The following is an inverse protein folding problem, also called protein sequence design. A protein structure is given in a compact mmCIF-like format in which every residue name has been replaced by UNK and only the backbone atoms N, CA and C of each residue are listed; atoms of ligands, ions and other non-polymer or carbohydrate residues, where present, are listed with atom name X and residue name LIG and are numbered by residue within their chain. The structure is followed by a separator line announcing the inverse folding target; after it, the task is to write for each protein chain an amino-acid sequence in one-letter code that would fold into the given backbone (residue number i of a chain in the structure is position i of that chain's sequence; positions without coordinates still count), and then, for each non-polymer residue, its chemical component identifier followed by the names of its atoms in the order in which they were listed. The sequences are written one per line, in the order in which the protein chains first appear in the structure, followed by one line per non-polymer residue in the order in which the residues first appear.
data_IF_342366580813
#
_entry.id   IF_342366580813
#
_cell.length_a   1.000
_cell.length_b   1.000
_cell.length_c   1.000
_cell.angle_alpha   90.00
_cell.angle_beta   90.00
_cell.angle_gamma   90.00
#
_symmetry.space_group_name_H-M   'P 1'
#
loop_
_entity.id
_entity.type
_entity.pdbx_description
1 polymer ?
#
# COMPACT_ATOMS: atom_id res chain seq x y z
N UNK A 1 18.45 -7.86 20.10
CA UNK A 1 17.59 -8.77 18.73
C UNK A 1 16.14 -8.74 19.20
N UNK A 2 15.86 -8.87 19.87
CA UNK A 2 14.09 -9.28 20.51
C UNK A 2 13.05 -8.36 19.85
N UNK A 3 13.42 -6.85 19.83
CA UNK A 3 12.37 -5.88 19.23
C UNK A 3 12.24 -5.49 18.01
N UNK A 4 13.50 -6.30 17.39
CA UNK A 4 13.60 -6.40 15.81
C UNK A 4 12.69 -7.45 15.21
N UNK A 5 13.13 -8.70 15.82
CA UNK A 5 12.31 -10.00 15.89
C UNK A 5 10.29 -9.55 15.63
N UNK A 6 10.24 -8.99 16.93
CA UNK A 6 8.88 -8.52 17.41
C UNK A 6 8.10 -7.48 16.18
N UNK A 7 8.83 -6.39 15.97
CA UNK A 7 8.78 -5.57 14.90
C UNK A 7 8.41 -6.36 13.74
N UNK A 8 9.24 -7.11 12.91
CA UNK A 8 8.90 -7.78 11.76
C UNK A 8 7.59 -8.48 11.74
N UNK A 9 7.29 -9.42 13.07
CA UNK A 9 6.32 -10.02 13.53
C UNK A 9 5.06 -9.43 13.24
N UNK A 10 5.08 -8.26 14.19
CA UNK A 10 3.87 -7.26 14.01
C UNK A 10 3.67 -6.69 12.56
N UNK A 11 5.05 -6.31 11.69
CA UNK A 11 4.92 -6.17 10.15
C UNK A 11 4.21 -7.15 9.52
N UNK A 12 4.43 -8.17 9.48
CA UNK A 12 3.60 -9.15 8.74
C UNK A 12 2.48 -9.39 9.03
N UNK A 13 1.97 -8.84 10.50
CA UNK A 13 0.55 -9.67 10.91
C UNK A 13 -0.18 -8.24 10.34
N UNK A 14 0.23 -6.88 9.91
CA UNK A 14 -0.07 -5.72 10.01
C UNK A 14 -0.42 -5.77 8.15
N UNK A 15 0.14 -6.16 7.32
CA UNK A 15 0.77 -6.71 5.78
C UNK A 15 -0.76 -7.60 5.42
N UNK A 16 -1.23 -8.61 6.76
CA UNK A 16 -2.30 -9.79 6.50
C UNK A 16 -3.49 -8.90 7.08
N UNK A 17 -3.94 -7.61 7.61
CA UNK A 17 -4.69 -6.91 8.56
C UNK A 17 -6.13 -6.76 7.45
N UNK A 18 -5.66 -6.27 6.68
CA UNK A 18 -6.88 -6.36 5.60
C UNK A 18 -7.38 -7.39 5.03
N UNK A 19 -6.82 -8.62 4.66
CA UNK A 19 -7.56 -10.17 5.07
C UNK A 19 -7.86 -10.66 5.68
N UNK A 20 -7.82 -10.42 7.43
CA UNK A 20 -7.74 -10.62 8.53
C UNK A 20 -9.08 -10.09 9.15
N UNK A 21 -9.60 -8.36 8.82
CA UNK A 21 -10.65 -7.53 8.74
C UNK A 21 -11.65 -8.01 7.71
N UNK A 22 -11.53 -8.50 6.75
CA UNK A 22 -12.45 -9.17 5.83
C UNK A 22 -12.84 -10.29 6.43
N UNK A 23 -12.37 -11.34 6.83
CA UNK A 23 -12.59 -12.42 7.15
C UNK A 23 -13.72 -12.40 8.47
N UNK A 24 -13.31 -11.57 9.59
CA UNK A 24 -13.22 -11.43 10.53
C UNK A 24 -15.00 -10.37 10.56
N UNK A 25 -14.64 -9.24 9.86
CA UNK A 25 -16.17 -8.84 9.36
C UNK A 25 -17.01 -9.66 8.71
N UNK A 26 -16.45 -10.44 7.54
CA UNK A 26 -17.38 -11.22 7.04
C UNK A 26 -18.06 -12.22 7.99
N UNK A 27 -17.54 -12.77 8.99
CA UNK A 27 -17.93 -13.74 9.77
C UNK A 27 -18.76 -13.13 10.38
N UNK A 28 -18.33 -11.73 11.37
CA UNK A 28 -19.61 -11.39 12.48
C UNK A 28 -20.59 -10.85 11.70
N UNK A 29 -20.70 -10.45 10.44
CA UNK A 29 -21.56 -9.80 9.56
C UNK A 29 -22.57 -11.16 9.09
N UNK A 30 -22.19 -12.25 8.95
CA UNK A 30 -22.84 -13.65 8.47
C UNK A 30 -23.58 -13.82 10.16
N UNK A 31 -22.85 -14.64 11.32
CA UNK A 31 -23.57 -14.55 12.07
C UNK A 31 -24.12 -13.43 13.27
N UNK A 32 -24.09 -12.36 12.80
CA UNK A 32 -25.05 -11.14 13.59
C UNK A 32 -26.53 -10.88 12.56
N UNK A 33 -26.34 -11.05 11.02
CA UNK A 33 -27.11 -11.18 10.12
C UNK A 33 -27.91 -12.87 10.08
N UNK A 34 -27.70 -13.95 10.45
CA UNK A 34 -28.05 -14.76 10.31
C UNK A 34 -29.56 -15.12 11.17
N UNK A 35 -29.70 -14.74 12.31
CA UNK A 35 -31.12 -14.78 12.88
C UNK A 35 -31.85 -13.87 12.17
N UNK A 36 -31.50 -12.71 11.67
CA UNK A 36 -32.66 -11.78 10.71
C UNK A 36 -32.85 -12.78 9.79
N UNK A 37 -31.93 -12.94 9.17
CA UNK A 37 -31.57 -13.71 7.06
C UNK A 37 -32.42 -14.87 7.11
N UNK A 38 -32.25 -15.79 8.40
CA UNK A 38 -32.76 -17.59 8.38
C UNK A 38 -34.14 -17.86 7.53
N UNK A 39 -35.16 -17.13 8.43
CA UNK A 39 -36.25 -17.01 8.23
C UNK A 39 -36.67 -17.07 7.00
N UNK A 40 -36.12 -15.85 6.54
CA UNK A 40 -36.12 -15.36 4.72
C UNK A 40 -35.73 -16.70 3.77
N UNK A 41 -34.59 -17.14 4.39
CA UNK A 41 -33.92 -17.57 3.32
C UNK A 41 -34.35 -19.30 3.37
N UNK A 42 -35.13 -19.69 5.05
CA UNK A 42 -35.69 -20.93 4.81
C UNK A 42 -37.08 -21.10 4.28
N UNK A 43 -37.27 -19.48 3.70
CA UNK A 43 -38.77 -19.74 3.16
C UNK A 43 -38.59 -19.56 1.56
N UNK A 44 -37.34 -19.12 0.85
CA UNK A 44 -37.10 -19.06 -0.30
C UNK A 44 -36.94 -20.54 -0.72
N UNK A 45 -35.31 -21.02 0.18
CA UNK A 45 -35.20 -22.65 0.04
C UNK A 45 -36.47 -23.77 0.08
N UNK A 46 -37.07 -23.52 1.00
CA UNK A 46 -38.40 -24.02 0.62
C UNK A 46 -39.29 -24.43 -0.20
N UNK A 47 -38.98 -23.09 -0.89
CA UNK A 47 -40.00 -22.84 -2.21
C UNK A 47 -38.74 -23.43 -3.71
N UNK A 48 -37.87 -23.68 -3.34
CA UNK A 48 -36.91 -24.00 -4.29
C UNK A 48 -36.42 -25.69 -4.07
N UNK A 49 -37.80 -26.72 -3.27
CA UNK A 49 -37.80 -27.53 -2.72
C UNK A 49 -36.68 -28.46 -1.60
N UNK A 50 -35.49 -27.48 -1.64
CA UNK A 50 -34.61 -27.94 -0.18
C UNK A 50 -35.10 -28.09 0.91
N UNK A 51 -34.79 -29.91 1.53
CA UNK A 51 -35.51 -30.06 3.11
C UNK A 51 -35.10 -28.88 3.70
N UNK A 52 -35.74 -28.20 4.34
CA UNK A 52 -34.39 -27.52 5.96
C UNK A 52 -34.33 -28.04 6.49
N UNK A 53 -34.62 -29.70 7.15
CA UNK A 53 -33.97 -30.91 8.33
C UNK A 53 -32.82 -31.17 7.60
N UNK A 54 -32.25 -30.91 6.57
CA UNK A 54 -31.36 -31.86 5.62
C UNK A 54 -29.75 -30.97 6.01
N UNK A 55 -28.76 -31.85 7.32
CA UNK A 55 -27.84 -30.70 7.60
C UNK A 55 -26.91 -29.78 6.09
N UNK A 56 -26.73 -30.28 4.85
CA UNK A 56 -26.63 -29.87 3.79
C UNK A 56 -27.56 -27.78 3.18
N UNK A 57 -28.71 -27.77 4.29
CA UNK A 57 -29.55 -26.97 3.85
C UNK A 57 -29.01 -25.47 3.94
N UNK A 58 -28.15 -25.60 5.49
CA UNK A 58 -27.28 -24.40 6.32
C UNK A 58 -26.05 -24.05 5.74
N UNK A 59 -25.45 -25.24 4.92
CA UNK A 59 -23.98 -24.89 4.25
C UNK A 59 -24.75 -24.33 2.73
N UNK A 60 -25.83 -24.21 2.34
CA UNK A 60 -26.07 -24.22 0.38
C UNK A 60 -26.21 -22.56 1.15
N UNK A 61 -27.03 -22.43 2.41
CA UNK A 61 -27.73 -20.84 2.64
C UNK A 61 -26.15 -20.23 2.81
N UNK A 62 -24.95 -20.68 3.95
CA UNK A 62 -24.37 -19.88 4.17
C UNK A 62 -23.05 -19.70 2.85
N UNK A 63 -23.13 -20.39 1.91
CA UNK A 63 -22.37 -19.86 0.59
C UNK A 63 -23.38 -19.13 -0.21
N UNK A 64 -24.36 -19.19 -0.44
CA UNK A 64 -25.24 -18.32 -1.07
C UNK A 64 -25.38 -16.79 -0.92
N UNK A 65 -25.23 -16.63 0.73
CA UNK A 65 -25.07 -15.41 1.81
C UNK A 65 -23.90 -14.91 1.06
N UNK A 66 -22.68 -15.78 1.30
CA UNK A 66 -21.03 -15.62 1.08
C UNK A 66 -21.06 -15.09 -0.95
N UNK A 67 -21.83 -15.89 -1.37
CA UNK A 67 -21.85 -15.43 -3.27
C UNK A 67 -22.26 -14.35 -3.27
N UNK A 68 -23.43 -13.84 -2.76
CA UNK A 68 -24.38 -12.65 -2.26
C UNK A 68 -23.93 -11.53 -2.50
N UNK A 69 -23.01 -11.45 -0.68
CA UNK A 69 -22.60 -10.45 -0.60
C UNK A 69 -21.33 -10.49 -1.25
N UNK A 70 -20.53 -11.39 -1.57
CA UNK A 70 -19.18 -11.27 -2.58
C UNK A 70 -19.39 -10.36 -3.85
N UNK A 71 -20.79 -10.59 -4.61
CA UNK A 71 -21.01 -9.98 -5.81
C UNK A 71 -21.03 -8.76 -5.50
N UNK A 72 -22.10 -7.96 -4.55
CA UNK A 72 -22.31 -6.82 -4.05
C UNK A 72 -21.10 -6.03 -3.86
N UNK A 73 -20.38 -6.71 -3.16
CA UNK A 73 -19.10 -6.19 -3.37
C UNK A 73 -18.35 -5.79 -4.29
N UNK A 74 -17.80 -7.12 -4.97
CA UNK A 74 -17.11 -6.92 -5.96
C UNK A 74 -17.37 -5.65 -6.74
N UNK A 75 -18.73 -5.36 -7.17
CA UNK A 75 -19.60 -5.19 -8.50
C UNK A 75 -19.01 -3.38 -7.71
N UNK A 76 -19.56 -3.16 -6.46
CA UNK A 76 -18.56 -1.64 -5.34
C UNK A 76 -17.47 -1.52 -5.90
N UNK A 77 -16.42 -2.55 -5.72
CA UNK A 77 -14.81 -2.15 -5.80
C UNK A 77 -14.70 -2.02 -7.32
N UNK A 78 -15.39 -2.68 -8.64
CA UNK A 78 -15.32 -2.20 -9.71
C UNK A 78 -15.97 -0.57 -10.43
N UNK A 79 -16.65 -0.50 -9.48
CA UNK A 79 -17.13 0.51 -9.95
C UNK A 79 -16.87 2.19 -9.35
N UNK A 80 -16.39 1.94 -8.10
CA UNK A 80 -15.23 2.47 -6.88
C UNK A 80 -14.36 2.37 -8.09
N UNK A 81 -13.28 1.69 -8.46
CA UNK A 81 -11.94 1.61 -8.98
C UNK A 81 -12.05 2.44 -10.82
N UNK A 82 -13.16 1.40 -11.36
CA UNK A 82 -13.22 2.00 -12.81
C UNK A 82 -13.74 3.40 -13.40
N UNK A 83 -14.57 3.35 -12.76
CA UNK A 83 -15.77 4.66 -12.75
C UNK A 83 -15.47 6.13 -12.04
N UNK A 84 -15.00 5.84 -10.69
CA UNK A 84 -14.73 6.74 -9.77
C UNK A 84 -13.44 7.07 -9.60
N UNK A 85 -12.23 5.87 -10.17
CA UNK A 85 -11.09 6.17 -9.16
C UNK A 85 -11.01 6.64 -8.64
N UNK A 86 -11.63 7.07 -7.16
CA UNK A 86 -11.42 7.38 -5.71
C UNK A 86 -10.10 7.22 -5.12
N UNK A 87 -9.34 5.86 -5.16
CA UNK A 87 -7.91 5.37 -4.73
C UNK A 87 -7.16 5.99 -5.16
N UNK A 88 -7.00 7.05 -6.62
CA UNK A 88 -5.93 7.37 -7.40
C UNK A 88 -6.07 8.84 -6.85
N UNK A 89 -7.29 9.77 -6.70
CA UNK A 89 -7.63 11.31 -6.33
C UNK A 89 -7.31 11.23 -4.62
N UNK A 90 -7.46 9.97 -3.85
CA UNK A 90 -6.86 9.72 -2.46
C UNK A 90 -5.77 9.51 -2.57
N UNK A 91 -5.19 8.69 -3.27
CA UNK A 91 -3.52 8.78 -3.50
C UNK A 91 -2.56 10.01 -3.64
N UNK A 92 -3.79 10.78 -4.93
CA UNK A 92 -2.65 12.20 -5.33
C UNK A 92 -3.04 13.14 -4.41
N UNK A 93 -4.41 13.62 -3.74
CA UNK A 93 -4.44 14.32 -2.14
C UNK A 93 -3.61 13.98 -1.02
N UNK A 94 -3.30 12.87 -1.07
CA UNK A 94 -2.71 12.33 -0.01
C UNK A 94 -0.75 12.83 -0.24
N UNK A 95 -0.45 12.90 -1.37
CA UNK A 95 0.74 13.06 -2.13
C UNK A 95 1.17 14.54 -1.71
N UNK A 96 0.17 15.19 -2.95
CA UNK A 96 -0.07 16.68 -3.00
C UNK A 96 -0.32 17.78 -1.46
N UNK A 97 -0.79 16.91 -0.61
CA UNK A 97 -1.48 17.78 0.50
C UNK A 97 -0.25 17.30 1.63
N UNK A 98 0.69 16.27 1.23
CA UNK A 98 1.37 15.96 2.19
C UNK A 98 2.79 17.15 2.24
N UNK A 99 2.56 18.09 3.41
CA UNK A 99 4.08 18.85 3.07
C UNK A 99 5.17 18.57 3.49
N UNK A 100 5.38 17.44 3.99
CA UNK A 100 6.77 16.43 3.93
C UNK A 100 6.90 15.74 2.67
N UNK A 101 6.16 15.74 1.38
CA UNK A 101 6.44 15.00 0.29
C UNK A 101 6.96 15.87 -0.69
N UNK A 102 6.18 17.46 -0.99
CA UNK A 102 7.01 18.46 -1.65
C UNK A 102 8.53 19.17 -1.71
N UNK A 103 9.15 18.89 -0.64
CA UNK A 103 10.69 19.42 -0.50
C UNK A 103 11.98 18.05 -0.02
N UNK A 104 11.11 16.62 -0.28
CA UNK A 104 11.98 15.93 0.60
C UNK A 104 12.20 15.14 -1.36
N UNK A 105 13.33 14.66 -1.27
CA UNK A 105 14.22 13.86 -2.27
C UNK A 105 13.90 12.50 -1.55
N UNK A 106 13.44 12.01 -2.44
CA UNK A 106 13.68 10.08 -2.46
C UNK A 106 15.28 9.56 -2.43
N UNK A 107 15.12 8.69 -1.54
CA UNK A 107 17.04 8.10 -1.70
C UNK A 107 17.40 7.20 -2.74
N UNK A 108 16.30 7.10 -3.80
CA UNK A 108 16.66 6.79 -5.58
C UNK A 108 16.97 8.22 -6.00
N UNK A 109 16.49 9.13 -5.74
CA UNK A 109 16.47 10.51 -6.94
C UNK A 109 17.68 11.40 -6.41
N UNK A 110 17.78 11.18 -4.95
CA UNK A 110 19.28 11.78 -4.34
C UNK A 110 20.16 11.01 -5.22
N UNK A 111 20.25 9.73 -5.46
CA UNK A 111 21.10 8.79 -5.50
C UNK A 111 21.51 8.95 -6.93
N UNK A 112 20.66 9.09 -8.16
CA UNK A 112 20.55 9.36 -9.33
C UNK A 112 20.96 10.98 -9.26
N UNK A 113 20.68 11.49 -8.74
CA UNK A 113 21.08 13.20 -9.03
C UNK A 113 22.52 13.03 -8.64
N UNK A 114 23.34 12.48 -7.32
CA UNK A 114 24.41 12.42 -6.96
C UNK A 114 25.47 11.67 -8.27
N UNK A 115 24.60 10.97 -8.81
CA UNK A 115 25.98 9.37 -9.29
C UNK A 115 26.03 9.63 -10.55
N UNK A 116 24.85 10.68 -11.49
CA UNK A 116 24.29 10.56 -12.80
C UNK A 116 24.51 11.97 -13.41
N UNK A 117 23.32 13.09 -13.06
CA UNK A 117 23.09 14.08 -13.28
C UNK A 117 24.02 15.36 -13.12
N UNK A 118 24.62 15.39 -11.43
CA UNK A 118 25.55 16.63 -11.43
C UNK A 118 26.58 16.31 -11.91
N UNK A 119 27.40 15.20 -12.05
CA UNK A 119 29.05 14.94 -12.94
C UNK A 119 28.71 15.08 -14.47
N UNK A 120 27.48 14.55 -14.96
CA UNK A 120 26.97 15.50 -16.37
C UNK A 120 26.90 16.81 -16.52
N UNK A 121 26.36 17.40 -15.64
CA UNK A 121 26.27 18.75 -15.95
C UNK A 121 27.17 19.68 -15.39
N UNK A 122 28.40 19.37 -14.47
CA UNK A 122 29.58 19.34 -14.12
C UNK A 122 30.77 19.51 -15.26
N UNK A 123 30.76 18.80 -16.03
CA UNK A 123 31.68 18.37 -17.78
C UNK A 123 31.01 18.68 -18.92
N UNK A 124 29.26 19.18 -19.09
CA UNK A 124 28.91 19.65 -20.26
C UNK A 124 28.77 21.02 -20.01
N UNK A 125 28.62 22.08 -19.11
CA UNK A 125 28.79 23.06 -18.95
C UNK A 125 29.61 23.76 -17.72
N UNK A 126 30.90 23.81 -17.70
CA UNK A 126 31.74 24.35 -16.70
C UNK A 126 31.88 25.79 -16.46
N UNK A 127 31.30 26.75 -18.07
CA UNK A 127 31.86 28.26 -18.02
C UNK A 127 30.38 28.16 -18.03
N UNK A 128 29.33 27.84 -17.96
CA UNK A 128 28.39 28.60 -18.39
C UNK A 128 27.62 29.34 -16.69
N UNK A 129 27.46 30.43 -16.26
CA UNK A 129 26.77 31.24 -14.98
C UNK A 129 25.85 30.23 -14.77
N UNK A 130 24.54 30.05 -15.57
CA UNK A 130 23.44 29.76 -15.27
C UNK A 130 23.24 28.31 -14.91
N UNK A 131 24.24 27.42 -15.71
CA UNK A 131 24.50 25.70 -15.50
C UNK A 131 24.82 25.70 -13.73
N UNK A 132 26.04 26.39 -13.45
CA UNK A 132 26.74 26.45 -12.09
C UNK A 132 25.60 26.81 -11.18
N UNK A 133 24.82 27.27 -11.21
CA UNK A 133 23.65 27.68 -10.48
C UNK A 133 22.77 27.17 -9.96
N UNK A 134 22.43 26.73 -10.81
CA UNK A 134 21.29 24.98 -11.15
C UNK A 134 22.16 23.74 -10.67
N UNK A 135 23.18 23.49 -10.83
CA UNK A 135 24.13 22.56 -10.39
C UNK A 135 23.94 22.90 -8.47
N UNK A 136 24.47 24.27 -8.08
CA UNK A 136 24.64 24.77 -6.61
C UNK A 136 23.07 24.32 -6.08
N UNK A 137 22.46 24.79 -6.56
CA UNK A 137 21.04 24.59 -5.98
C UNK A 137 20.49 22.94 -5.58
N UNK A 138 20.55 22.40 -6.50
CA UNK A 138 20.50 20.95 -6.31
C UNK A 138 21.81 20.30 -5.49
N UNK A 139 22.42 20.46 -5.27
CA UNK A 139 23.94 20.46 -4.33
C UNK A 139 22.94 20.73 -2.47
N UNK A 140 22.82 21.96 -2.99
CA UNK A 140 22.08 22.78 -1.56
C UNK A 140 21.10 21.69 -1.39
N UNK A 141 20.00 21.65 -1.75
CA UNK A 141 19.01 20.60 -1.76
C UNK A 141 19.14 19.65 -1.74
N UNK A 142 19.94 18.81 -2.02
CA UNK A 142 20.60 16.89 -1.49
C UNK A 142 20.97 17.55 -0.02
N UNK A 143 21.95 18.26 0.01
CA UNK A 143 22.57 18.56 1.65
C UNK A 143 21.30 19.00 2.66
N UNK A 144 20.43 19.59 1.89
CA UNK A 144 19.08 19.75 3.20
C UNK A 144 18.30 19.07 3.90
N UNK A 145 17.95 17.85 2.86
CA UNK A 145 17.11 16.68 3.07
C UNK A 145 18.09 15.92 3.66
N UNK A 146 19.19 15.11 3.51
CA UNK A 146 20.65 14.60 4.29
C UNK A 146 20.41 15.55 5.29
N UNK A 147 20.90 16.54 5.62
CA UNK A 147 20.71 17.11 6.92
C UNK A 147 19.56 17.36 7.67
N UNK A 148 18.39 17.25 7.51
CA UNK A 148 17.19 17.15 7.94
C UNK A 148 16.18 15.56 8.28
N UNK A 149 16.87 14.58 7.85
CA UNK A 149 16.48 13.29 7.73
C UNK A 149 17.34 12.08 8.11
N UNK A 150 17.85 11.89 9.32
CA UNK A 150 19.21 10.79 9.60
C UNK A 150 18.55 9.52 8.88
N UNK A 151 17.50 8.97 8.57
CA UNK A 151 16.73 7.65 8.49
C UNK A 151 17.53 8.13 6.58
N UNK A 152 17.06 8.84 5.51
CA UNK A 152 17.55 9.04 4.54
C UNK A 152 18.50 9.22 4.32
N UNK A 153 19.67 10.12 5.25
CA UNK A 153 20.98 9.73 4.62
C UNK A 153 21.41 8.47 5.19
N UNK A 154 21.12 7.70 6.05
CA UNK A 154 21.69 6.38 6.65
C UNK A 154 21.28 5.64 5.04
N UNK A 155 19.93 5.74 4.93
CA UNK A 155 19.65 4.98 3.53
C UNK A 155 20.33 4.96 2.56
N UNK A 156 20.80 6.52 2.01
CA UNK A 156 21.85 6.49 1.22
C UNK A 156 23.22 6.10 1.40
N UNK A 157 23.75 6.22 2.54
CA UNK A 157 25.06 5.30 2.83
C UNK A 157 24.84 3.85 2.62
N UNK A 158 23.84 3.32 3.37
CA UNK A 158 23.76 1.53 2.84
C UNK A 158 23.46 1.69 1.77
N UNK A 159 22.89 2.12 0.91
CA UNK A 159 22.77 1.84 -0.20
C UNK A 159 24.04 2.43 -1.41
N UNK A 160 24.81 3.34 -1.38
CA UNK A 160 26.27 3.48 -1.39
C UNK A 160 26.49 1.94 -1.37
N UNK A 161 27.11 1.89 -0.03
CA UNK A 161 27.85 0.81 -0.14
C UNK A 161 27.32 -0.66 -0.55
N UNK A 162 26.22 -0.74 -0.54
CA UNK A 162 25.52 -1.60 -1.59
C UNK A 162 25.59 -2.16 -3.10
N UNK A 163 25.45 -0.81 -3.75
CA UNK A 163 25.69 -1.18 -4.84
C UNK A 163 27.55 -1.09 -4.89
N UNK A 164 28.31 -0.64 -4.05
CA UNK A 164 29.66 -1.06 -4.37
C UNK A 164 30.73 -2.16 -3.75
N UNK A 165 29.84 -2.77 -2.77
CA UNK A 165 30.28 -3.61 -2.52
C UNK A 165 29.67 -5.29 -3.09
N UNK A 166 28.82 -4.95 -4.42
CA UNK A 166 27.61 -5.69 -4.84
C UNK A 166 26.94 -6.86 -4.28
N UNK A 167 27.16 -6.43 -2.81
CA UNK A 167 25.91 -7.50 -1.97
C UNK A 167 24.60 -6.59 -1.89
N UNK A 168 23.69 -7.48 -2.54
CA UNK A 168 22.10 -7.34 -2.08
C UNK A 168 22.07 -7.99 -0.89
N UNK A 169 22.23 -7.14 0.37
CA UNK A 169 21.89 -7.63 1.35
C UNK A 169 20.38 -8.16 1.38
N UNK A 170 20.07 -9.30 0.95
CA UNK A 170 18.55 -10.05 0.68
C UNK A 170 18.23 -10.21 1.99
N UNK A 171 17.44 -9.28 2.76
CA UNK A 171 16.82 -9.61 3.53
C UNK A 171 16.46 -10.92 4.05
#
# INVERSE_FOLDING_TARGET
MVKRSFMVQLWRIQQSYILLALLIWGVLITFTAWPILSPVWQDILGRFGVPLSAPGAVAVGLLVIFFGVYVVLYTFGVVYDKYLKLWREQLDVTYERNPYTREKLMVKEILMWRHMFLPVLKVAAPTDPAAKKEIEFVEKWIGTVLASDAVIRKAVGDSERAIESGSTNTA
#
